data_IF_026512393218
#
_entry.id   IF_026512393218
#
_cell.length_a   1.000
_cell.length_b   1.000
_cell.length_c   1.000
_cell.angle_alpha   90.00
_cell.angle_beta   90.00
_cell.angle_gamma   90.00
#
_symmetry.space_group_name_H-M   'P 1'
#
loop_
_entity.id
_entity.type
_entity.pdbx_description
1 polymer ?
#
# COMPACT_ATOMS: atom_id res chain seq x y z
N UNK A 1 -17.16 10.61 7.33
CA UNK A 1 -16.04 9.93 6.41
C UNK A 1 -15.47 11.23 6.37
N UNK A 2 -13.66 11.05 6.76
CA UNK A 2 -12.91 11.87 6.29
C UNK A 2 -12.27 11.95 4.75
N UNK A 3 -11.53 12.87 4.20
CA UNK A 3 -10.43 12.78 3.59
C UNK A 3 -9.15 13.14 3.89
N UNK A 4 -8.10 12.64 3.63
CA UNK A 4 -6.77 13.47 4.07
C UNK A 4 -5.80 13.19 2.64
N UNK A 5 -5.51 13.87 1.91
CA UNK A 5 -4.28 13.55 1.21
C UNK A 5 -2.79 13.62 1.57
N UNK A 6 -2.25 13.12 1.02
CA UNK A 6 -0.94 13.14 0.93
C UNK A 6 -0.19 12.62 -0.14
N UNK A 7 0.93 12.78 -0.67
CA UNK A 7 1.66 13.09 -1.83
C UNK A 7 2.81 12.19 -1.74
N UNK A 8 3.23 11.36 -2.70
CA UNK A 8 4.40 10.57 -3.20
C UNK A 8 4.82 11.25 -4.47
N UNK A 9 5.79 11.94 -4.97
CA UNK A 9 6.51 12.22 -5.86
C UNK A 9 7.24 10.85 -6.93
N UNK A 10 6.49 10.03 -7.34
CA UNK A 10 6.63 8.66 -7.88
C UNK A 10 7.90 8.63 -8.83
N UNK A 11 8.95 7.65 -9.29
CA UNK A 11 10.27 8.16 -9.65
C UNK A 11 9.82 6.67 -10.89
N UNK A 12 10.40 6.88 -11.87
CA UNK A 12 10.85 5.94 -12.48
C UNK A 12 10.88 3.66 -11.73
N UNK A 13 11.00 3.90 -10.81
CA UNK A 13 11.91 2.89 -10.45
C UNK A 13 10.32 1.97 -9.60
N UNK A 14 9.34 2.70 -9.57
CA UNK A 14 7.77 1.98 -8.63
C UNK A 14 7.37 0.87 -9.73
N UNK A 15 7.65 1.22 -10.96
CA UNK A 15 6.78 0.39 -12.24
C UNK A 15 8.07 -0.60 -12.55
N UNK A 16 9.39 -0.67 -12.00
CA UNK A 16 9.84 -1.49 -12.82
C UNK A 16 9.67 -3.11 -12.26
N UNK A 17 9.73 -4.07 -13.48
CA UNK A 17 9.36 -5.56 -12.65
C UNK A 17 10.44 -5.64 -11.35
N UNK A 18 10.64 -6.53 -10.34
CA UNK A 18 11.27 -7.19 -9.44
C UNK A 18 12.24 -8.17 -11.15
N UNK A 19 13.42 -8.20 -10.61
CA UNK A 19 14.55 -8.67 -11.38
C UNK A 19 14.81 -9.59 -10.83
N UNK A 20 15.56 -9.48 -9.21
CA UNK A 20 16.08 -10.19 -8.37
C UNK A 20 15.20 -11.83 -8.39
N UNK A 21 16.20 -12.69 -8.32
CA UNK A 21 16.16 -14.57 -7.68
C UNK A 21 15.44 -13.84 -6.00
N UNK A 22 16.25 -13.30 -5.35
CA UNK A 22 15.69 -13.00 -4.05
C UNK A 22 15.03 -11.50 -3.69
N UNK A 23 14.26 -11.66 -3.52
CA UNK A 23 13.15 -10.56 -2.95
C UNK A 23 14.76 -9.22 -2.03
N UNK A 24 15.20 -9.84 -1.09
CA UNK A 24 15.38 -9.46 -0.40
C UNK A 24 16.74 -8.51 -0.37
N UNK A 25 17.32 -9.03 -2.21
CA UNK A 25 18.21 -7.69 -2.90
C UNK A 25 17.67 -6.83 -3.44
N UNK A 26 16.04 -6.83 -3.54
CA UNK A 26 15.42 -5.81 -3.94
C UNK A 26 15.91 -3.93 -3.70
N UNK A 27 16.57 -3.53 -4.30
CA UNK A 27 16.57 -2.31 -3.73
C UNK A 27 15.51 -0.94 -4.44
N UNK A 28 14.40 -0.60 -3.46
CA UNK A 28 13.49 0.66 -3.70
C UNK A 28 14.26 1.93 -4.32
N UNK A 29 14.05 2.37 -5.56
CA UNK A 29 14.33 3.52 -5.83
C UNK A 29 13.76 4.62 -4.51
N UNK A 30 15.03 5.01 -4.06
CA UNK A 30 14.40 6.37 -2.85
C UNK A 30 12.78 7.16 -3.53
N UNK A 31 12.24 7.60 -3.45
CA UNK A 31 10.66 8.59 -3.57
C UNK A 31 10.47 9.75 -2.70
N UNK A 32 10.31 10.64 -3.04
CA UNK A 32 9.78 11.95 -2.22
C UNK A 32 8.78 11.73 -1.57
N UNK A 33 8.54 12.04 -0.30
CA UNK A 33 6.53 12.44 0.43
C UNK A 33 6.67 13.61 1.42
N UNK A 34 5.60 13.46 1.32
CA UNK A 34 4.89 15.09 1.59
C UNK A 34 3.67 14.46 2.58
N UNK A 35 3.57 14.77 3.84
CA UNK A 35 2.21 14.65 4.85
C UNK A 35 2.49 15.87 5.52
N UNK A 36 0.79 16.97 5.30
CA UNK A 36 0.76 18.17 5.73
C UNK A 36 0.24 17.23 7.81
N UNK A 37 0.38 18.52 8.31
CA UNK A 37 -0.12 18.83 9.20
C UNK A 37 -1.57 17.88 9.60
N UNK A 38 -2.67 18.87 8.98
CA UNK A 38 -3.60 17.97 8.65
C UNK A 38 -3.85 17.01 8.37
N UNK A 39 -3.45 16.37 7.10
CA UNK A 39 -3.61 14.85 7.11
C UNK A 39 -2.81 13.88 8.41
N UNK A 40 -1.70 14.17 8.67
CA UNK A 40 -1.27 13.76 9.89
C UNK A 40 -2.11 13.93 11.10
N UNK A 41 -2.91 14.75 11.91
CA UNK A 41 -3.76 15.01 12.32
C UNK A 41 -4.96 14.03 12.09
N UNK A 42 -5.93 14.22 11.08
CA UNK A 42 -6.88 13.70 10.34
C UNK A 42 -7.22 12.09 10.93
N UNK A 43 -5.82 11.41 9.81
CA UNK A 43 -5.47 10.08 10.17
C UNK A 43 -4.88 9.90 11.78
N UNK A 44 -4.24 10.21 12.58
CA UNK A 44 -4.26 9.80 13.64
C UNK A 44 -5.23 9.77 14.58
N UNK A 45 -6.07 11.09 14.89
CA UNK A 45 -7.33 11.39 14.88
C UNK A 45 -8.26 9.84 14.96
N UNK A 46 -8.07 9.42 13.67
CA UNK A 46 -9.32 8.58 12.91
C UNK A 46 -8.97 7.27 14.05
N UNK A 47 -7.55 6.85 14.02
CA UNK A 47 -7.19 5.69 14.82
C UNK A 47 -7.51 6.07 16.13
N UNK A 48 -6.77 7.14 16.66
CA UNK A 48 -7.06 6.95 17.83
C UNK A 48 -8.82 7.07 18.36
N UNK A 49 -9.84 7.34 17.95
CA UNK A 49 -11.13 7.19 17.78
C UNK A 49 -11.99 5.65 17.55
N UNK A 50 -10.78 4.85 17.39
CA UNK A 50 -11.33 3.33 17.05
C UNK A 50 -11.61 3.31 15.20
N UNK A 51 -11.74 4.14 14.43
CA UNK A 51 -11.91 4.49 13.05
C UNK A 51 -10.61 3.60 12.23
N UNK A 52 -11.02 3.35 10.74
CA UNK A 52 -10.22 2.74 9.91
C UNK A 52 -9.67 3.57 9.51
N UNK A 53 -8.14 3.50 8.83
CA UNK A 53 -7.47 4.21 7.85
C UNK A 53 -7.49 3.12 6.07
N UNK A 54 -8.09 3.46 5.34
CA UNK A 54 -8.15 3.12 4.18
C UNK A 54 -7.28 4.05 2.64
N UNK A 55 -6.67 3.20 2.93
CA UNK A 55 -5.35 3.88 1.29
C UNK A 55 -6.36 3.83 0.18
N UNK A 56 -6.10 4.76 -0.68
CA UNK A 56 -6.80 4.58 -1.83
C UNK A 56 -5.22 5.25 -2.87
N UNK A 57 -5.04 3.81 -3.72
CA UNK A 57 -3.65 3.65 -4.23
C UNK A 57 -2.41 2.76 -2.90
N UNK A 58 -1.45 2.07 -3.61
CA UNK A 58 -0.69 1.59 -3.37
C UNK A 58 0.72 3.06 -2.72
N UNK A 59 0.74 4.11 -3.89
CA UNK A 59 1.62 5.09 -3.13
C UNK A 59 1.13 5.66 -2.06
N UNK A 60 -0.58 5.94 -1.77
CA UNK A 60 -0.91 6.48 -0.63
C UNK A 60 -0.46 5.48 0.74
N UNK A 61 -0.37 4.47 0.31
CA UNK A 61 -0.43 3.16 1.54
C UNK A 61 1.43 3.38 2.14
N UNK A 62 2.21 3.32 1.04
CA UNK A 62 3.66 3.83 1.57
C UNK A 62 3.83 4.84 1.74
N UNK A 63 3.42 5.95 1.41
CA UNK A 63 3.66 7.35 2.16
C UNK A 63 3.04 7.43 3.51
N UNK A 64 1.84 6.78 3.73
CA UNK A 64 1.75 6.59 5.13
C UNK A 64 2.26 5.90 6.04
N UNK A 65 2.99 4.35 5.59
CA UNK A 65 3.77 3.62 6.36
C UNK A 65 4.80 4.21 6.74
N UNK A 66 5.16 4.71 5.65
CA UNK A 66 7.05 5.87 6.03
C UNK A 66 6.54 6.78 6.95
N UNK A 67 5.53 7.91 6.62
CA UNK A 67 5.21 8.91 7.64
C UNK A 67 4.83 8.33 9.19
N UNK A 68 4.89 6.74 9.76
CA UNK A 68 4.38 6.38 10.80
C UNK A 68 5.83 5.85 11.45
N UNK A 69 5.63 6.04 13.02
CA UNK A 69 6.57 5.58 13.55
C UNK A 69 6.24 4.33 14.02
N UNK A 70 6.74 3.51 14.82
CA UNK A 70 6.51 2.15 15.56
C UNK A 70 5.11 1.95 16.02
N UNK A 71 5.18 2.67 16.70
CA UNK A 71 3.03 2.95 16.99
C UNK A 71 2.35 2.93 16.03
N UNK A 72 2.74 3.11 15.27
CA UNK A 72 1.75 3.90 14.34
C UNK A 72 1.23 5.03 14.00
N UNK A 73 1.94 6.10 14.90
CA UNK A 73 1.86 7.70 14.66
C UNK A 73 2.35 8.16 13.39
N UNK A 74 1.28 9.01 12.36
CA UNK A 74 2.11 9.37 10.99
C UNK A 74 2.42 10.96 11.72
N UNK A 75 3.69 10.75 11.00
CA UNK A 75 3.92 12.20 11.48
C UNK A 75 4.01 13.58 10.30
N UNK A 76 4.02 14.17 10.49
CA UNK A 76 3.76 15.38 9.68
C UNK A 76 5.12 15.62 9.37
N UNK A 77 5.35 15.97 7.83
CA UNK A 77 7.02 16.97 7.39
C UNK A 77 7.01 16.17 6.13
N UNK A 78 7.97 16.26 5.57
CA UNK A 78 8.58 15.51 4.12
C UNK A 78 9.69 15.15 4.35
N UNK A 79 10.02 13.90 3.51
CA UNK A 79 11.18 12.64 3.67
C UNK A 79 11.48 12.15 2.02
N UNK A 80 12.67 11.45 2.08
CA UNK A 80 12.22 10.42 0.89
C UNK A 80 11.85 8.70 1.81
N UNK A 81 11.40 8.74 0.88
CA UNK A 81 11.27 6.74 1.18
C UNK A 81 11.81 5.97 0.49
N UNK A 82 12.45 4.77 0.81
CA UNK A 82 12.57 3.07 -0.03
C UNK A 82 11.68 2.31 0.72
N UNK A 83 10.49 2.27 1.35
CA UNK A 83 10.47 1.67 1.64
C UNK A 83 9.58 0.32 0.87
N UNK A 84 9.94 -1.08 0.90
CA UNK A 84 9.75 -2.03 0.11
C UNK A 84 8.77 -3.03 1.22
N UNK A 85 7.34 -3.37 0.81
CA UNK A 85 6.08 -3.92 1.28
C UNK A 85 6.29 -5.33 0.71
N UNK A 86 6.46 -6.32 1.23
CA UNK A 86 6.73 -7.38 0.90
C UNK A 86 5.83 -8.63 1.93
N UNK A 87 5.72 -9.52 1.46
CA UNK A 87 5.03 -10.64 2.61
C UNK A 87 6.19 -10.62 4.01
N UNK A 88 5.42 -10.75 4.72
CA UNK A 88 5.81 -10.94 6.72
C UNK A 88 5.72 -9.07 7.03
N UNK A 89 5.28 -8.26 5.90
CA UNK A 89 5.61 -6.65 6.20
C UNK A 89 4.41 -6.60 7.50
N UNK A 90 4.65 -5.66 8.27
CA UNK A 90 3.44 -5.41 9.76
C UNK A 90 2.88 -4.27 9.52
N UNK A 91 1.66 -3.86 8.98
CA UNK A 91 1.09 -2.44 8.51
C UNK A 91 1.07 -1.78 10.05
N UNK A 92 1.14 -0.81 10.16
CA UNK A 92 0.97 0.50 11.82
C UNK A 92 0.20 1.00 11.49
N UNK A 93 -0.50 1.44 9.96
CA UNK A 93 -1.35 2.40 10.11
C UNK A 93 -2.94 1.93 9.13
N UNK A 94 -2.37 1.13 7.91
CA UNK A 94 -3.19 0.82 6.78
C UNK A 94 -4.48 -0.42 7.68
N UNK A 95 -5.37 -0.17 7.41
CA UNK A 95 -6.75 -0.69 7.87
C UNK A 95 -7.10 -1.43 6.78
N UNK A 96 -7.54 -0.65 5.30
CA UNK A 96 -7.91 -1.46 4.29
C UNK A 96 -7.52 -0.91 2.86
N UNK A 97 -7.23 -1.40 1.91
CA UNK A 97 -6.77 -0.72 0.64
C UNK A 97 -7.42 -1.09 -0.72
N UNK A 98 -7.78 0.34 -1.07
CA UNK A 98 -8.52 0.58 -2.68
C UNK A 98 -7.17 0.56 -3.41
N UNK A 99 -7.20 -0.67 -4.57
CA UNK A 99 -6.19 -0.60 -5.44
C UNK A 99 -6.57 -1.20 -6.90
N UNK A 100 -5.63 -0.92 -8.17
CA UNK A 100 -6.01 -1.79 -8.83
C UNK A 100 -5.91 -3.48 -8.95
N UNK A 101 -5.92 -4.08 -9.99
CA UNK A 101 -5.02 -5.49 -10.60
C UNK A 101 -3.86 -4.79 -11.08
N UNK A 102 -2.87 -5.11 -10.75
CA UNK A 102 -1.27 -5.46 -10.89
C UNK A 102 -0.77 -6.50 -11.79
N UNK A 103 0.50 -6.44 -12.53
CA UNK A 103 1.07 -7.03 -13.24
C UNK A 103 1.71 -8.14 -12.73
N UNK A 104 1.60 -9.81 -12.55
CA UNK A 104 2.63 -10.56 -12.30
C UNK A 104 4.05 -10.00 -11.64
N UNK A 105 4.53 -10.68 -11.11
CA UNK A 105 5.95 -10.41 -10.39
C UNK A 105 6.65 -8.61 -10.14
N UNK A 106 5.12 -8.29 -9.87
CA UNK A 106 5.33 -6.86 -9.80
C UNK A 106 5.70 -6.41 -8.11
N UNK A 107 6.67 -5.44 -8.00
CA UNK A 107 6.47 -4.75 -6.34
C UNK A 107 4.99 -5.05 -5.94
N UNK A 108 4.09 -3.94 -6.57
CA UNK A 108 3.06 -3.93 -6.45
C UNK A 108 1.76 -5.12 -5.99
N UNK A 109 2.16 -6.08 -6.58
CA UNK A 109 1.65 -7.38 -6.05
C UNK A 109 2.57 -8.30 -5.04
N UNK A 110 3.28 -7.80 -4.76
CA UNK A 110 4.01 -7.79 -3.44
C UNK A 110 3.27 -7.42 -2.15
N UNK A 111 2.97 -6.33 -2.24
CA UNK A 111 2.22 -4.83 -1.27
C UNK A 111 1.18 -5.55 -0.84
N UNK A 112 -0.03 -5.78 -2.31
CA UNK A 112 -0.93 -6.26 -2.20
C UNK A 112 -1.05 -7.83 -1.34
N UNK A 113 -0.07 -8.52 -1.45
CA UNK A 113 0.10 -10.00 -0.86
C UNK A 113 0.37 -9.68 0.54
N UNK A 114 1.08 -8.76 1.00
CA UNK A 114 1.91 -8.47 2.25
C UNK A 114 0.68 -8.06 2.72
N UNK A 115 -0.31 -7.72 2.39
CA UNK A 115 -1.62 -7.00 3.17
C UNK A 115 -2.58 -8.77 3.60
N UNK A 116 -2.77 -9.10 1.63
CA UNK A 116 -4.18 -10.21 1.86
C UNK A 116 -3.49 -11.58 1.85
N UNK A 117 -2.64 -11.53 2.08
CA UNK A 117 -1.72 -13.04 1.89
C UNK A 117 -1.63 -13.43 0.12
N UNK A 118 -0.25 -14.12 0.33
CA UNK A 118 -0.24 -14.50 -1.03
C UNK A 118 -1.70 -15.39 -1.98
N UNK A 119 -2.23 -16.00 -1.23
CA UNK A 119 -3.45 -17.35 -1.90
C UNK A 119 -4.61 -16.67 -1.98
N UNK A 120 -4.96 -15.82 -1.32
CA UNK A 120 -5.75 -15.09 -1.37
C UNK A 120 -5.87 -13.94 -2.51
N UNK A 121 -4.81 -13.35 -2.33
CA UNK A 121 -4.41 -12.54 -3.72
C UNK A 121 -4.51 -13.33 -5.25
N UNK A 122 -3.84 -14.64 -5.25
CA UNK A 122 -3.71 -14.83 -6.53
C UNK A 122 -5.57 -15.85 -6.67
N UNK A 123 -5.94 -16.30 -5.58
CA UNK A 123 -7.36 -16.59 -6.34
C UNK A 123 -8.32 -15.42 -6.45
N UNK A 124 -8.38 -14.54 -6.02
CA UNK A 124 -9.10 -13.35 -6.19
C UNK A 124 -8.45 -12.78 -7.71
N UNK A 125 -7.40 -13.00 -8.07
CA UNK A 125 -7.08 -12.84 -9.21
C UNK A 125 -7.56 -14.02 -10.62
N UNK A 126 -7.06 -15.47 -10.20
CA UNK A 126 -7.53 -15.72 -11.09
C UNK A 126 -9.51 -15.64 -11.19
N UNK A 127 -10.24 -15.26 -10.45
CA UNK A 127 -11.88 -14.88 -9.89
C UNK A 127 -11.60 -13.83 -10.78
N UNK A 128 -10.98 -12.54 -11.14
CA UNK A 128 -10.95 -11.56 -12.45
C UNK A 128 -10.79 -12.23 -13.14
N UNK A 129 -10.12 -12.78 -13.76
CA UNK A 129 -9.24 -13.15 -14.96
C UNK A 129 -10.75 -14.10 -15.78
N UNK A 130 -11.49 -15.27 -14.93
CA UNK A 130 -12.22 -15.78 -15.02
C UNK A 130 -13.62 -14.48 -15.08
N UNK A 131 -14.07 -13.79 -14.31
CA UNK A 131 -14.86 -12.56 -14.67
C UNK A 131 -14.60 -11.38 -15.73
N UNK A 132 -13.41 -12.03 -16.35
CA UNK A 132 -13.18 -10.88 -17.29
C UNK A 132 -13.04 -9.35 -17.25
N UNK A 133 -12.62 -9.37 -15.96
CA UNK A 133 -12.00 -8.01 -15.24
C UNK A 133 -10.96 -6.98 -16.26
N UNK A 134 -11.29 -6.07 -16.00
CA UNK A 134 -10.00 -5.22 -16.48
C UNK A 134 -8.73 -5.41 -16.08
N UNK A 135 -7.48 -5.31 -16.22
CA UNK A 135 -6.58 -4.84 -15.42
C UNK A 135 -5.89 -3.55 -15.08
N UNK A 136 -4.99 -3.16 -14.53
CA UNK A 136 -3.84 -2.21 -14.91
C UNK A 136 -4.20 -1.13 -14.82
N UNK A 137 -4.06 0.29 -15.02
CA UNK A 137 -3.91 1.26 -14.81
C UNK A 137 -5.34 2.14 -15.16
N UNK A 138 -5.92 1.28 -16.38
CA UNK A 138 -7.35 2.24 -16.53
C UNK A 138 -7.92 0.52 -16.45
N UNK A 139 -7.70 0.02 -15.51
CA UNK A 139 -9.14 -1.25 -15.48
C UNK A 139 -10.02 -0.78 -14.50
N UNK A 140 -10.63 -2.21 -13.22
CA UNK A 140 -11.13 -1.73 -12.57
C UNK A 140 -10.66 -2.18 -11.34
N UNK A 141 -11.11 -1.91 -10.14
CA UNK A 141 -10.20 -1.86 -8.86
C UNK A 141 -10.69 -2.77 -7.66
N UNK A 142 -9.82 -3.17 -6.86
CA UNK A 142 -10.19 -4.22 -5.81
C UNK A 142 -10.12 -3.30 -4.50
N UNK A 143 -11.13 -4.08 -3.50
CA UNK A 143 -10.81 -3.35 -2.28
C UNK A 143 -10.22 -4.74 -1.20
N UNK A 144 -9.78 -4.62 -0.61
CA UNK A 144 -9.03 -5.00 0.30
C UNK A 144 -9.26 -4.78 1.90
N UNK A 145 -10.01 -5.44 2.45
CA UNK A 145 -10.58 -5.22 4.17
C UNK A 145 -10.27 -6.56 4.91
N UNK A 146 -11.09 -6.43 5.56
CA UNK A 146 -11.29 -7.19 7.02
C UNK A 146 -10.44 -7.92 7.37
N UNK A 147 -9.07 -8.24 6.94
CA UNK A 147 -8.46 -9.11 7.36
C UNK A 147 -7.76 -9.40 8.50
N UNK A 148 -8.58 -9.43 9.62
CA UNK A 148 -8.61 -9.17 11.02
C UNK A 148 -8.61 -11.09 11.37
N UNK A 149 -8.23 -12.27 11.51
CA UNK A 149 -8.15 -13.21 11.57
C UNK A 149 -7.54 -14.36 11.09
N UNK A 150 -6.46 -13.94 10.16
CA UNK A 150 -5.94 -15.32 9.98
C UNK A 150 -4.00 -14.07 9.94
N UNK A 151 -4.00 -14.57 10.75
CA UNK A 151 -2.04 -14.42 10.96
C UNK A 151 -1.70 -15.87 11.58
#
# INVERSE_FOLDING_TARGET
MKIAYVTLHVGLGTFRPVKEENVLEHHMHSEYYQVTEEAANTINETKKNGGRVICVGTTSCRTVESAADEQGMVQPGCDNTEIFIYPGYRFKVLDALITNFHLPESTLVMLVSALAGREHILHAYEEAIREKYRFFSFGDAMFIADLKGEK
#
